data_IF_680310561972
#
_entry.id   IF_680310561972
#
_cell.length_a   1.000
_cell.length_b   1.000
_cell.length_c   1.000
_cell.angle_alpha   90.00
_cell.angle_beta   90.00
_cell.angle_gamma   90.00
#
_symmetry.space_group_name_H-M   'P 1'
#
loop_
_entity.id
_entity.type
_entity.pdbx_description
1 polymer ?
#
# COMPACT_ATOMS: atom_id res chain seq x y z
N UNK A 1 -51.15 -7.90 2.87
CA UNK A 1 -50.31 -6.88 1.85
C UNK A 1 -51.22 -5.36 2.11
N UNK A 2 -52.15 -5.27 0.77
CA UNK A 2 -53.19 -4.38 0.68
C UNK A 2 -53.99 -4.34 1.79
N UNK A 3 -54.80 -5.07 2.84
CA UNK A 3 -54.86 -5.51 3.41
C UNK A 3 -54.18 -5.07 4.38
N UNK A 4 -52.83 -4.82 5.10
CA UNK A 4 -52.36 -4.81 6.14
C UNK A 4 -52.19 -2.73 5.58
N UNK A 5 -52.42 -2.04 4.68
CA UNK A 5 -52.00 -1.01 4.33
C UNK A 5 -50.71 -0.22 3.45
N UNK A 6 -50.20 -1.55 2.72
CA UNK A 6 -48.69 -1.34 2.31
C UNK A 6 -49.27 -0.54 0.53
N UNK A 7 -48.30 0.40 0.39
CA UNK A 7 -49.02 0.71 -0.77
C UNK A 7 -47.55 0.37 -2.18
N UNK A 8 -48.10 0.40 -3.54
CA UNK A 8 -48.23 -0.73 -4.32
C UNK A 8 -46.97 -0.99 -5.05
N UNK A 9 -45.40 -0.38 -4.28
CA UNK A 9 -44.35 -0.81 -4.45
C UNK A 9 -43.65 -1.37 -2.90
N UNK A 10 -42.85 -2.66 -3.51
CA UNK A 10 -41.98 -3.73 -2.71
C UNK A 10 -40.64 -4.30 -2.88
N UNK A 11 -40.18 -4.20 -2.47
CA UNK A 11 -38.97 -4.77 -2.60
C UNK A 11 -38.72 -5.37 -1.81
N UNK A 12 -38.02 -7.27 -2.40
CA UNK A 12 -37.54 -8.03 -1.01
C UNK A 12 -36.14 -7.90 -0.30
N UNK A 13 -36.32 -7.27 0.82
CA UNK A 13 -34.80 -6.63 1.16
C UNK A 13 -35.03 -7.18 2.78
N UNK A 14 -33.62 -8.18 3.11
CA UNK A 14 -33.49 -8.98 4.15
C UNK A 14 -32.26 -7.66 4.79
N UNK A 15 -32.82 -7.50 6.09
CA UNK A 15 -32.03 -7.08 7.35
C UNK A 15 -31.73 -8.03 8.27
N UNK A 16 -30.86 -7.14 9.33
CA UNK A 16 -30.59 -8.01 10.30
C UNK A 16 -31.02 -7.05 11.64
N UNK A 17 -31.85 -7.41 12.45
CA UNK A 17 -32.33 -6.93 13.56
C UNK A 17 -31.35 -6.90 14.76
N UNK A 18 -31.53 -5.93 15.98
CA UNK A 18 -30.65 -5.86 16.47
C UNK A 18 -30.23 -7.16 17.57
N UNK A 19 -30.70 -7.93 17.29
CA UNK A 19 -30.31 -9.02 18.32
C UNK A 19 -29.56 -10.11 16.90
N UNK A 20 -29.32 -9.43 16.01
CA UNK A 20 -28.31 -10.14 15.06
C UNK A 20 -28.95 -11.18 13.80
N UNK A 21 -30.77 -11.23 14.06
CA UNK A 21 -31.59 -11.79 13.21
C UNK A 21 -32.27 -11.86 12.08
N UNK A 22 -32.13 -12.63 11.07
CA UNK A 22 -32.63 -12.32 9.36
C UNK A 22 -33.72 -11.80 9.54
N UNK A 23 -34.44 -10.67 8.77
CA UNK A 23 -35.74 -10.43 8.81
C UNK A 23 -35.95 -9.79 7.47
N UNK A 24 -37.24 -10.23 7.12
CA UNK A 24 -37.51 -9.90 5.67
C UNK A 24 -38.08 -8.50 6.32
N UNK A 25 -37.83 -7.33 5.28
CA UNK A 25 -39.05 -5.99 5.21
C UNK A 25 -39.96 -6.11 3.97
N UNK A 26 -41.24 -6.68 4.24
CA UNK A 26 -42.17 -6.08 3.16
C UNK A 26 -42.48 -5.24 2.67
N UNK A 27 -42.20 -3.72 3.53
CA UNK A 27 -42.74 -2.56 2.96
C UNK A 27 -43.10 -1.47 4.05
N UNK A 28 -43.16 -0.48 3.57
CA UNK A 28 -43.66 1.07 4.37
C UNK A 28 -45.46 1.41 4.38
N UNK A 29 -45.88 1.33 5.73
CA UNK A 29 -47.56 1.69 5.42
C UNK A 29 -47.40 3.12 5.88
N UNK A 30 -48.46 3.91 5.28
CA UNK A 30 -49.11 4.88 4.80
C UNK A 30 -49.00 6.37 6.00
N UNK A 31 -48.86 5.56 7.49
CA UNK A 31 -48.88 6.49 9.03
C UNK A 31 -46.84 5.75 9.30
N UNK A 32 -46.17 5.57 8.62
CA UNK A 32 -44.56 5.59 8.34
C UNK A 32 -43.88 4.26 9.15
N UNK A 33 -45.28 3.24 9.78
CA UNK A 33 -44.65 1.93 10.33
C UNK A 33 -44.11 0.98 9.14
N UNK A 34 -43.38 0.16 9.53
CA UNK A 34 -42.26 -0.99 8.83
C UNK A 34 -43.28 -2.03 9.23
N UNK A 35 -43.44 -3.04 7.93
CA UNK A 35 -44.30 -4.53 8.27
C UNK A 35 -42.88 -5.43 7.70
N UNK A 36 -42.85 -6.20 9.00
CA UNK A 36 -41.37 -7.28 9.21
C UNK A 36 -42.20 -8.34 8.77
N UNK A 37 -41.19 -9.53 8.41
CA UNK A 37 -41.37 -10.68 8.63
C UNK A 37 -39.96 -11.49 9.40
N UNK A 38 -40.39 -11.25 10.65
CA UNK A 38 -39.58 -12.23 11.86
C UNK A 38 -40.18 -13.44 12.10
N UNK A 39 -39.38 -15.02 11.23
CA UNK A 39 -39.47 -15.63 11.39
C UNK A 39 -40.88 -16.18 11.09
N UNK A 40 -41.86 -16.67 11.17
CA UNK A 40 -43.33 -17.34 11.09
C UNK A 40 -44.47 -16.10 11.66
N UNK A 41 -43.88 -14.86 12.53
CA UNK A 41 -44.34 -13.85 12.84
C UNK A 41 -44.40 -12.99 11.83
N UNK A 42 -45.85 -12.10 11.81
CA UNK A 42 -45.63 -10.45 11.05
C UNK A 42 -46.10 -9.62 12.06
N UNK A 43 -45.05 -8.27 11.67
CA UNK A 43 -45.02 -7.28 12.58
C UNK A 43 -44.89 -6.13 12.12
N UNK A 44 -45.24 -5.11 13.03
CA UNK A 44 -45.47 -3.72 12.34
C UNK A 44 -44.42 -3.19 13.70
N UNK A 45 -43.56 -2.69 12.94
CA UNK A 45 -42.29 -1.36 13.60
C UNK A 45 -42.31 0.10 13.80
N UNK A 46 -42.77 0.98 14.33
CA UNK A 46 -43.14 2.11 14.65
C UNK A 46 -41.49 2.65 14.90
N UNK A 47 -41.01 3.58 13.78
CA UNK A 47 -39.26 3.94 13.88
C UNK A 47 -39.58 5.10 15.07
N UNK A 48 -40.64 6.23 14.99
CA UNK A 48 -40.21 7.07 15.94
C UNK A 48 -40.96 6.91 17.40
N UNK A 49 -41.80 5.70 17.54
CA UNK A 49 -41.51 5.17 19.34
C UNK A 49 -40.74 3.99 19.55
N UNK A 50 -39.86 3.47 18.54
CA UNK A 50 -39.59 1.94 18.75
C UNK A 50 -40.17 0.64 18.92
N UNK A 51 -41.21 1.08 18.81
CA UNK A 51 -42.40 0.35 19.13
C UNK A 51 -42.83 -1.23 18.03
N UNK A 52 -42.53 -2.41 18.82
CA UNK A 52 -42.90 -3.14 17.78
C UNK A 52 -44.46 -3.87 18.59
N UNK A 53 -45.50 -4.09 17.15
CA UNK A 53 -46.09 -4.95 17.02
C UNK A 53 -47.10 -5.92 16.27
N UNK A 54 -47.30 -7.48 17.20
CA UNK A 54 -47.49 -8.34 16.46
C UNK A 54 -48.78 -8.17 15.68
N UNK A 55 -48.74 -8.36 14.46
CA UNK A 55 -49.98 -8.50 13.72
C UNK A 55 -50.97 -9.88 13.57
N UNK A 56 -49.95 -10.64 13.68
CA UNK A 56 -50.13 -12.12 13.39
C UNK A 56 -49.27 -12.85 12.85
N UNK A 57 -49.73 -14.88 12.24
CA UNK A 57 -48.98 -15.51 11.97
C UNK A 57 -48.45 -15.67 10.32
N UNK A 58 -47.76 -15.71 9.54
CA UNK A 58 -47.70 -15.24 8.66
C UNK A 58 -47.94 -16.85 7.25
N UNK A 59 -48.74 -16.58 6.53
CA UNK A 59 -49.53 -17.99 6.21
C UNK A 59 -48.41 -18.42 4.93
N UNK A 60 -47.43 -17.99 4.55
CA UNK A 60 -46.69 -18.29 3.59
C UNK A 60 -45.70 -19.44 3.93
N UNK A 61 -46.50 -20.66 3.22
CA UNK A 61 -45.44 -21.48 3.14
C UNK A 61 -44.92 -21.58 1.76
N UNK A 62 -43.55 -22.18 2.12
CA UNK A 62 -42.78 -22.34 0.72
C UNK A 62 -41.78 -21.30 -0.19
N UNK A 63 -40.57 -21.61 -0.10
CA UNK A 63 -39.71 -21.32 -1.16
C UNK A 63 -38.74 -19.44 -0.66
N UNK A 64 -38.11 -19.32 0.25
CA UNK A 64 -37.57 -17.92 0.05
C UNK A 64 -36.03 -18.65 0.03
N UNK A 65 -35.38 -19.26 -1.16
CA UNK A 65 -34.18 -18.90 -1.81
C UNK A 65 -34.13 -19.07 -2.95
N UNK A 66 -34.00 -18.17 -3.65
CA UNK A 66 -33.83 -17.84 -5.38
C UNK A 66 -34.17 -16.71 -5.87
N UNK A 67 -32.69 -16.68 -6.38
CA UNK A 67 -32.65 -15.34 -7.82
C UNK A 67 -32.90 -13.69 -7.90
N UNK A 68 -31.79 -13.01 -7.67
CA UNK A 68 -31.26 -12.02 -8.85
C UNK A 68 -32.53 -10.74 -9.00
N UNK A 69 -32.03 -9.95 -8.79
CA UNK A 69 -31.87 -8.82 -9.75
C UNK A 69 -30.98 -7.23 -9.80
N UNK A 70 -30.29 -7.03 -10.84
CA UNK A 70 -29.84 -5.66 -10.89
C UNK A 70 -30.79 -4.57 -11.15
N UNK A 71 -30.16 -3.37 -10.90
CA UNK A 71 -30.37 -2.03 -12.05
C UNK A 71 -29.84 -1.10 -11.00
N UNK A 72 -29.39 0.36 -11.81
CA UNK A 72 -28.30 1.10 -11.61
C UNK A 72 -28.86 2.82 -10.55
N UNK A 73 -30.25 3.23 -10.65
CA UNK A 73 -30.68 4.45 -10.13
C UNK A 73 -31.20 4.13 -8.77
N UNK A 74 -31.26 3.01 -8.15
CA UNK A 74 -31.84 3.10 -6.62
C UNK A 74 -30.21 3.69 -5.83
N UNK A 75 -29.03 3.76 -5.77
CA UNK A 75 -27.90 3.62 -4.94
C UNK A 75 -27.61 5.09 -4.47
N UNK A 76 -28.71 5.79 -5.22
CA UNK A 76 -28.28 7.78 -5.01
C UNK A 76 -29.45 7.84 -3.89
N UNK A 77 -30.77 7.12 -4.00
CA UNK A 77 -31.80 7.08 -2.80
C UNK A 77 -31.27 6.33 -1.76
N UNK A 78 -30.75 5.26 -2.27
CA UNK A 78 -30.36 4.57 -0.87
C UNK A 78 -28.92 5.16 -0.11
N UNK A 79 -28.13 5.90 -0.80
CA UNK A 79 -26.89 6.71 0.31
C UNK A 79 -27.44 7.95 0.82
N UNK A 80 -28.10 8.26 -0.23
CA UNK A 80 -29.41 9.61 0.56
C UNK A 80 -30.09 9.69 2.09
N UNK A 81 -30.63 8.13 1.80
CA UNK A 81 -31.21 7.37 3.13
C UNK A 81 -30.75 6.73 3.95
N UNK A 82 -29.23 6.28 3.77
CA UNK A 82 -28.17 6.25 4.74
C UNK A 82 -28.05 7.13 5.43
N UNK A 83 -27.38 8.01 4.77
CA UNK A 83 -26.94 9.31 5.33
C UNK A 83 -27.45 9.94 6.38
N UNK A 84 -29.34 10.29 5.71
CA UNK A 84 -29.76 10.64 6.84
C UNK A 84 -30.34 9.54 7.66
N UNK A 85 -29.75 8.96 7.60
CA UNK A 85 -30.70 7.85 9.08
C UNK A 85 -29.23 7.63 9.69
N UNK A 86 -27.97 7.77 8.93
CA UNK A 86 -26.37 8.32 10.08
C UNK A 86 -26.20 9.23 10.47
N UNK A 87 -26.62 10.65 10.04
CA UNK A 87 -26.74 12.11 10.19
C UNK A 87 -27.84 12.66 11.47
N UNK A 88 -28.98 11.72 11.69
CA UNK A 88 -29.60 11.58 12.79
C UNK A 88 -29.27 10.88 13.43
N UNK A 89 -28.85 9.81 13.71
CA UNK A 89 -28.06 9.19 14.91
C UNK A 89 -26.84 9.88 15.52
N UNK A 90 -26.26 10.36 14.55
CA UNK A 90 -25.10 11.34 15.04
C UNK A 90 -25.56 12.33 16.05
N UNK A 91 -26.44 13.40 15.54
CA UNK A 91 -27.21 14.38 15.91
C UNK A 91 -27.90 13.75 17.21
N UNK A 92 -28.05 12.66 17.58
CA UNK A 92 -28.65 12.43 18.99
C UNK A 92 -27.80 11.37 19.86
N UNK A 93 -26.57 11.69 19.53
CA UNK A 93 -25.03 11.39 20.62
C UNK A 93 -24.81 12.68 21.36
N UNK A 94 -25.27 12.37 22.65
CA UNK A 94 -24.76 13.52 23.78
C UNK A 94 -23.55 14.21 23.28
N UNK A 95 -23.24 15.13 22.55
CA UNK A 95 -21.50 15.64 23.22
C UNK A 95 -21.55 15.73 24.57
N UNK A 96 -20.61 14.19 24.26
CA UNK A 96 -19.62 14.26 25.92
C UNK A 96 -17.80 14.92 25.11
N UNK A 97 -17.54 15.97 24.98
CA UNK A 97 -16.19 16.46 25.20
C UNK A 97 -15.43 16.07 26.75
N UNK A 98 -14.20 14.82 26.26
CA UNK A 98 -13.29 15.62 26.91
C UNK A 98 -12.93 15.88 28.88
N UNK A 99 -12.45 14.59 29.30
CA UNK A 99 -11.26 14.50 29.73
C UNK A 99 -11.35 12.92 30.42
N UNK A 100 -10.54 11.70 29.45
CA UNK A 100 -10.50 10.73 30.14
C UNK A 100 -8.64 10.50 29.99
N UNK A 101 -7.75 11.15 30.88
CA UNK A 101 -6.34 10.75 31.33
C UNK A 101 -6.19 8.88 31.65
N UNK A 102 -6.49 8.25 30.75
CA UNK A 102 -6.13 7.05 31.40
C UNK A 102 -5.28 6.69 31.16
N UNK A 103 -3.62 6.43 32.16
CA UNK A 103 -2.47 5.67 32.27
C UNK A 103 -3.48 4.02 32.43
N UNK A 104 -2.80 3.48 31.17
CA UNK A 104 -2.61 2.03 31.18
C UNK A 104 -1.78 1.41 31.79
N UNK A 105 -1.68 0.06 32.30
CA UNK A 105 0.17 -0.09 32.83
C UNK A 105 -0.70 -2.01 32.75
N UNK A 106 -0.04 -2.55 31.63
CA UNK A 106 0.12 -4.01 31.53
C UNK A 106 1.18 -4.63 31.43
N UNK A 107 1.79 -5.68 31.99
CA UNK A 107 3.11 -6.03 31.87
C UNK A 107 4.40 -5.03 32.49
N UNK A 108 3.77 -4.48 33.09
CA UNK A 108 5.11 -3.63 33.98
C UNK A 108 5.32 -2.39 33.21
N UNK A 109 4.48 -2.03 32.14
CA UNK A 109 4.67 -0.71 31.52
C UNK A 109 3.87 0.47 31.34
N UNK A 110 4.36 1.76 31.26
CA UNK A 110 3.02 2.64 31.42
C UNK A 110 3.28 3.59 30.65
N UNK A 111 2.13 3.84 29.44
CA UNK A 111 2.90 4.45 28.21
C UNK A 111 1.58 5.79 28.19
N UNK A 112 2.35 6.91 28.10
CA UNK A 112 1.76 8.23 27.73
C UNK A 112 1.91 8.79 26.15
N UNK A 113 0.89 9.32 25.95
CA UNK A 113 -0.16 9.49 24.49
C UNK A 113 1.29 11.01 23.48
N UNK A 114 1.23 10.07 22.21
CA UNK A 114 1.69 10.92 21.41
C UNK A 114 0.78 10.76 20.01
N UNK A 115 0.22 12.02 19.50
CA UNK A 115 -0.21 12.48 18.51
C UNK A 115 -0.56 12.26 17.44
N UNK A 116 -1.50 11.82 16.07
CA UNK A 116 -0.78 10.68 14.84
C UNK A 116 -1.76 12.34 14.24
N UNK A 117 -0.77 12.17 12.94
CA UNK A 117 -1.04 12.76 11.93
C UNK A 117 -1.77 11.99 11.00
N UNK A 118 -2.60 12.12 10.08
CA UNK A 118 -3.63 10.99 8.96
C UNK A 118 -3.30 11.83 7.48
N UNK A 119 -2.36 10.60 6.84
CA UNK A 119 -2.59 11.21 5.66
C UNK A 119 -2.69 9.59 4.71
N UNK A 120 -3.51 9.44 4.08
CA UNK A 120 -3.90 8.25 2.97
C UNK A 120 -2.89 7.24 2.92
N UNK A 121 -3.33 5.88 2.48
CA UNK A 121 -2.64 4.86 1.77
C UNK A 121 -1.35 5.13 0.55
N UNK A 122 -1.49 6.30 0.07
CA UNK A 122 -0.74 6.65 -1.02
C UNK A 122 0.61 7.31 -0.19
N UNK A 123 0.64 7.71 1.30
CA UNK A 123 1.30 8.42 1.62
C UNK A 123 2.50 7.21 2.07
N UNK A 124 2.45 5.93 2.29
CA UNK A 124 3.27 5.18 2.59
C UNK A 124 4.55 4.76 1.66
N UNK A 125 4.39 5.14 0.51
CA UNK A 125 5.41 4.68 0.08
C UNK A 125 5.84 6.16 -0.97
N UNK A 126 4.67 7.64 -0.75
CA UNK A 126 5.12 8.73 -1.30
C UNK A 126 6.58 9.47 -0.92
N UNK A 127 7.20 8.64 -0.32
CA UNK A 127 8.52 9.64 0.35
C UNK A 127 9.55 8.80 -0.25
N UNK A 128 9.69 8.37 -1.68
CA UNK A 128 11.00 7.80 -2.23
C UNK A 128 10.80 9.07 -3.13
N UNK A 129 11.82 9.77 -2.59
CA UNK A 129 11.83 11.38 -3.32
C UNK A 129 13.87 10.86 -3.29
N UNK A 130 14.37 11.20 -4.29
CA UNK A 130 15.65 10.83 -4.31
C UNK A 130 16.51 11.66 -4.43
N UNK A 131 16.09 12.81 -3.16
CA UNK A 131 16.90 14.01 -2.59
C UNK A 131 17.58 13.93 -1.34
N UNK A 132 18.90 13.78 -1.98
CA UNK A 132 20.19 14.28 -0.98
C UNK A 132 21.14 14.23 -1.40
N UNK A 133 21.54 15.43 -2.36
CA UNK A 133 22.85 15.76 -2.91
C UNK A 133 23.35 17.14 -2.66
N UNK A 134 23.04 17.53 -1.35
CA UNK A 134 23.78 18.16 -0.39
C UNK A 134 24.82 18.38 0.09
N UNK A 135 25.34 17.06 0.43
CA UNK A 135 26.72 16.86 0.79
C UNK A 135 27.33 16.40 -0.80
N UNK A 136 28.30 17.48 -1.10
CA UNK A 136 29.52 16.96 -2.06
C UNK A 136 30.10 18.76 -1.10
N UNK A 137 31.20 18.06 -1.09
CA UNK A 137 32.92 19.48 -0.24
C UNK A 137 33.69 19.05 -1.23
N UNK A 138 33.63 19.43 -2.21
CA UNK A 138 35.28 19.77 -3.09
C UNK A 138 35.39 20.69 -4.24
N UNK A 139 36.68 21.32 -4.13
CA UNK A 139 36.82 22.27 -4.49
C UNK A 139 36.40 22.82 -6.34
N UNK A 140 36.70 21.53 -6.63
CA UNK A 140 35.93 21.45 -8.72
C UNK A 140 34.46 21.48 -8.65
N UNK A 141 33.54 21.19 -7.70
CA UNK A 141 31.75 21.50 -7.55
C UNK A 141 31.70 22.62 -7.81
N UNK A 142 32.69 23.67 -7.78
CA UNK A 142 32.32 24.88 -8.08
C UNK A 142 31.96 25.75 -8.65
N UNK A 143 32.83 25.27 -9.79
CA UNK A 143 33.21 25.10 -11.12
C UNK A 143 32.21 24.67 -12.10
N UNK A 144 31.54 23.63 -12.12
CA UNK A 144 30.52 22.43 -12.39
C UNK A 144 29.78 23.32 -12.07
N UNK A 145 29.42 23.76 -10.78
CA UNK A 145 27.99 24.44 -10.40
C UNK A 145 27.63 25.32 -11.46
N UNK A 146 28.70 26.63 -11.40
CA UNK A 146 28.56 27.70 -12.45
C UNK A 146 28.28 26.89 -13.70
N UNK A 147 29.05 26.39 -14.72
CA UNK A 147 28.25 25.62 -15.64
C UNK A 147 26.93 25.70 -16.01
N UNK A 148 26.62 24.73 -14.93
CA UNK A 148 25.38 24.18 -14.77
C UNK A 148 24.07 25.35 -14.23
N UNK A 149 24.79 26.15 -13.65
CA UNK A 149 23.63 27.27 -13.82
C UNK A 149 23.48 28.34 -14.99
N UNK A 150 24.54 28.28 -15.55
CA UNK A 150 24.71 29.26 -16.56
C UNK A 150 23.15 28.27 -17.85
N UNK A 151 23.57 26.70 -17.70
CA UNK A 151 22.94 26.01 -18.85
C UNK A 151 21.68 26.27 -18.08
N UNK A 152 21.25 26.12 -17.24
CA UNK A 152 19.52 26.47 -16.23
C UNK A 152 18.87 27.22 -16.75
N UNK A 153 19.99 28.61 -17.24
CA UNK A 153 19.87 30.01 -17.46
C UNK A 153 19.09 30.69 -18.94
N UNK A 154 20.08 29.40 -19.95
CA UNK A 154 19.86 30.03 -21.22
C UNK A 154 19.04 29.36 -22.06
N UNK A 155 19.00 29.93 -23.16
CA UNK A 155 18.12 29.49 -24.54
C UNK A 155 18.68 28.45 -24.62
N UNK A 156 17.07 27.75 -24.74
CA UNK A 156 16.59 26.38 -25.40
C UNK A 156 17.88 25.46 -26.61
N UNK A 157 18.33 25.80 -26.93
CA UNK A 157 19.36 26.03 -28.13
C UNK A 157 20.65 25.94 -28.01
N UNK A 158 21.54 25.98 -26.65
CA UNK A 158 22.52 25.80 -25.75
C UNK A 158 22.58 24.59 -25.25
N UNK A 159 21.36 24.59 -24.58
CA UNK A 159 21.29 23.17 -24.01
C UNK A 159 21.42 22.32 -24.85
N UNK A 160 21.13 22.04 -26.23
CA UNK A 160 21.31 20.70 -27.14
C UNK A 160 22.81 20.34 -27.63
N UNK A 161 23.43 21.25 -27.60
CA UNK A 161 24.65 21.90 -27.98
C UNK A 161 25.68 21.08 -27.31
N UNK A 162 25.43 21.63 -25.94
CA UNK A 162 26.22 20.50 -24.22
C UNK A 162 25.35 19.52 -24.36
N UNK A 163 24.62 19.24 -23.94
CA UNK A 163 23.75 17.76 -24.28
C UNK A 163 24.42 16.73 -25.41
N UNK A 164 25.20 17.07 -26.12
CA UNK A 164 25.37 16.33 -27.54
C UNK A 164 26.47 15.94 -27.32
N UNK A 165 27.95 16.95 -27.01
CA UNK A 165 29.17 16.96 -26.35
C UNK A 165 28.84 16.52 -25.65
N UNK A 166 28.31 16.60 -23.87
CA UNK A 166 28.36 15.39 -22.85
C UNK A 166 27.90 13.89 -23.08
N UNK A 167 26.94 13.34 -24.44
CA UNK A 167 27.02 12.34 -24.85
C UNK A 167 28.19 11.77 -25.50
N UNK A 168 28.62 12.74 -26.14
CA UNK A 168 29.87 12.08 -26.83
C UNK A 168 30.83 11.93 -25.87
N UNK A 169 31.23 12.64 -24.94
CA UNK A 169 32.17 12.32 -24.06
C UNK A 169 31.66 10.82 -22.64
N UNK A 170 30.87 10.96 -22.72
CA UNK A 170 30.45 9.59 -22.29
C UNK A 170 30.96 8.21 -23.08
N UNK A 171 32.04 8.24 -24.09
CA UNK A 171 32.45 7.02 -24.79
C UNK A 171 33.86 7.36 -25.15
N UNK A 172 34.64 8.39 -24.04
CA UNK A 172 35.76 9.10 -24.54
C UNK A 172 36.67 8.10 -23.35
N UNK A 173 38.06 8.03 -24.29
CA UNK A 173 39.07 6.86 -23.47
C UNK A 173 39.45 7.49 -22.72
N UNK A 174 39.11 8.49 -22.04
CA UNK A 174 39.12 8.94 -21.08
C UNK A 174 38.32 8.80 -19.57
N UNK A 175 38.73 8.04 -18.54
CA UNK A 175 37.57 8.04 -17.62
C UNK A 175 37.70 8.98 -16.88
N UNK A 176 38.22 10.05 -16.79
CA UNK A 176 37.43 11.22 -16.24
C UNK A 176 36.86 12.14 -16.90
N UNK A 177 36.98 12.41 -18.26
CA UNK A 177 36.14 12.76 -19.05
C UNK A 177 34.36 12.15 -18.85
N UNK A 178 34.83 10.56 -18.88
CA UNK A 178 33.39 9.94 -18.86
C UNK A 178 32.89 9.70 -17.62
N UNK A 179 33.37 10.11 -16.28
CA UNK A 179 32.97 10.89 -15.24
C UNK A 179 32.33 12.29 -15.01
N UNK A 180 33.08 12.85 -16.01
CA UNK A 180 32.50 14.66 -16.14
C UNK A 180 31.14 14.50 -16.46
N UNK A 181 31.21 13.75 -17.96
CA UNK A 181 29.95 13.71 -18.68
C UNK A 181 28.67 13.30 -18.15
N UNK A 182 29.46 11.85 -17.46
CA UNK A 182 28.17 11.27 -16.44
C UNK A 182 27.41 12.37 -15.35
N UNK A 183 28.64 12.58 -14.94
CA UNK A 183 27.53 13.86 -13.09
C UNK A 183 27.36 14.90 -14.04
N UNK A 184 27.09 15.40 -14.68
CA UNK A 184 26.71 16.95 -15.53
C UNK A 184 25.25 16.21 -16.16
N UNK A 185 25.26 15.29 -16.86
CA UNK A 185 24.21 14.67 -17.13
C UNK A 185 23.14 14.18 -16.18
N UNK A 186 23.70 13.32 -15.17
CA UNK A 186 22.46 13.38 -14.22
C UNK A 186 22.14 14.46 -13.41
N UNK A 187 22.93 15.48 -13.35
CA UNK A 187 22.54 16.80 -12.97
C UNK A 187 21.05 17.34 -13.74
N UNK A 188 21.71 17.62 -14.96
CA UNK A 188 20.36 18.32 -15.94
C UNK A 188 19.28 17.23 -15.82
N UNK A 189 19.48 16.09 -15.84
CA UNK A 189 18.05 15.18 -16.03
C UNK A 189 17.64 15.40 -14.77
N UNK A 190 18.30 15.60 -13.51
CA UNK A 190 17.57 15.78 -11.89
C UNK A 190 16.48 17.14 -12.07
N UNK A 191 17.03 18.02 -12.73
CA UNK A 191 16.70 19.22 -11.93
C UNK A 191 15.39 19.96 -13.02
N UNK A 192 15.70 19.28 -14.67
CA UNK A 192 14.68 19.46 -15.91
C UNK A 192 14.28 18.30 -16.29
N UNK A 193 12.94 18.39 -16.55
CA UNK A 193 12.05 17.48 -17.01
C UNK A 193 12.04 17.40 -18.58
N UNK A 194 12.38 18.72 -19.19
CA UNK A 194 12.44 18.65 -20.85
C UNK A 194 14.27 18.19 -20.93
N UNK A 195 15.17 18.47 -20.19
CA UNK A 195 16.14 17.47 -20.20
C UNK A 195 16.52 16.42 -20.39
N UNK A 196 15.33 15.70 -19.23
CA UNK A 196 15.46 14.22 -19.53
C UNK A 196 14.84 13.56 -21.01
N UNK A 197 13.93 14.36 -21.82
CA UNK A 197 14.09 13.80 -23.00
C UNK A 197 14.74 13.91 -24.00
N UNK A 198 15.49 15.00 -23.96
CA UNK A 198 16.62 15.49 -25.05
C UNK A 198 17.63 14.58 -24.77
N UNK A 199 18.55 14.29 -23.27
CA UNK A 199 18.71 13.73 -22.82
C UNK A 199 18.91 12.17 -23.41
N UNK A 200 17.88 11.33 -23.52
CA UNK A 200 17.09 10.41 -24.16
C UNK A 200 17.58 10.46 -25.75
N UNK A 201 16.94 11.34 -26.83
CA UNK A 201 17.26 11.46 -27.35
C UNK A 201 18.46 12.03 -28.41
N UNK A 202 19.19 12.63 -27.77
CA UNK A 202 20.95 12.80 -27.76
C UNK A 202 21.55 11.38 -27.59
N UNK A 203 21.25 10.42 -27.41
CA UNK A 203 21.09 8.83 -27.50
C UNK A 203 22.12 8.08 -26.47
N UNK A 204 21.99 9.28 -25.08
CA UNK A 204 22.50 9.23 -23.87
C UNK A 204 22.92 7.08 -23.44
N UNK A 205 21.33 7.07 -23.19
CA UNK A 205 21.09 6.01 -22.41
C UNK A 205 21.90 4.86 -22.68
N UNK A 206 22.45 4.14 -24.06
CA UNK A 206 22.79 3.26 -24.18
C UNK A 206 24.81 3.30 -23.69
N UNK A 207 25.06 4.25 -23.58
CA UNK A 207 26.50 4.69 -23.19
C UNK A 207 26.16 4.80 -21.19
N UNK A 208 25.19 5.44 -20.92
CA UNK A 208 25.19 5.23 -19.69
C UNK A 208 25.34 3.59 -19.04
N UNK A 209 24.29 3.30 -19.65
CA UNK A 209 23.90 1.48 -19.48
C UNK A 209 25.60 1.02 -19.21
N UNK A 210 26.40 1.55 -19.69
CA UNK A 210 27.43 0.84 -20.19
C UNK A 210 29.04 1.07 -18.62
N UNK A 211 28.43 2.23 -18.53
CA UNK A 211 28.90 3.16 -17.81
C UNK A 211 28.53 2.06 -15.96
N UNK A 212 27.50 1.95 -16.17
CA UNK A 212 26.92 0.74 -15.18
C UNK A 212 27.16 -0.35 -14.70
N UNK A 213 28.00 -1.29 -16.01
CA UNK A 213 29.04 -2.20 -16.23
C UNK A 213 30.33 -1.79 -15.77
N UNK A 214 30.91 -0.64 -15.22
CA UNK A 214 31.90 -0.63 -14.65
C UNK A 214 32.51 -1.12 -13.80
N UNK A 215 33.71 -1.53 -13.41
CA UNK A 215 34.50 -1.36 -12.35
C UNK A 215 35.08 -0.57 -11.46
N UNK A 216 34.86 1.12 -12.28
CA UNK A 216 35.11 1.64 -11.10
C UNK A 216 34.12 2.40 -10.80
N UNK A 217 33.62 2.81 -9.29
CA UNK A 217 32.42 2.87 -8.60
C UNK A 217 31.88 4.58 -8.78
N UNK A 218 32.77 5.05 -9.08
CA UNK A 218 32.11 6.37 -9.43
C UNK A 218 31.34 6.29 -10.80
N UNK A 219 31.70 5.85 -11.60
CA UNK A 219 31.52 5.41 -13.16
C UNK A 219 29.92 5.06 -12.49
N UNK A 220 30.17 3.93 -12.17
CA UNK A 220 28.98 2.73 -11.91
C UNK A 220 27.79 4.12 -11.30
N UNK A 221 28.08 4.34 -10.18
CA UNK A 221 27.27 5.16 -9.46
C UNK A 221 26.62 5.92 -10.26
N UNK A 222 27.20 6.78 -11.18
CA UNK A 222 26.98 8.14 -12.22
C UNK A 222 25.99 7.21 -13.04
N UNK A 223 26.51 6.43 -13.47
CA UNK A 223 25.70 5.74 -14.41
C UNK A 223 24.23 5.39 -14.56
N UNK A 224 24.25 4.71 -12.81
CA UNK A 224 23.10 4.48 -12.30
C UNK A 224 22.17 5.60 -12.18
N UNK A 225 22.59 6.51 -11.08
CA UNK A 225 21.94 7.88 -10.85
C UNK A 225 21.25 8.49 -12.43
N UNK A 226 22.22 8.18 -13.51
CA UNK A 226 21.82 8.84 -14.88
C UNK A 226 20.42 8.40 -14.88
N UNK A 227 20.37 7.21 -14.92
CA UNK A 227 19.46 6.55 -15.71
C UNK A 227 18.42 6.08 -14.43
N UNK A 228 18.39 6.46 -13.88
CA UNK A 228 17.41 6.85 -12.51
C UNK A 228 16.82 8.04 -12.81
N UNK A 229 17.47 9.12 -12.95
CA UNK A 229 17.13 10.24 -13.21
C UNK A 229 16.47 10.72 -14.41
N UNK A 230 16.36 10.21 -15.67
CA UNK A 230 15.83 9.55 -16.93
C UNK A 230 14.54 8.79 -16.74
N UNK A 231 14.82 7.47 -16.05
CA UNK A 231 13.29 6.77 -15.79
C UNK A 231 12.26 7.62 -15.17
N UNK A 232 12.76 9.33 -14.29
CA UNK A 232 11.86 9.60 -14.13
C UNK A 232 10.64 10.62 -15.14
N UNK A 233 10.70 10.25 -16.17
CA UNK A 233 9.95 10.58 -17.44
C UNK A 233 9.95 9.64 -18.13
N UNK A 234 8.23 9.33 -18.12
CA UNK A 234 6.98 8.13 -18.57
C UNK A 234 7.73 7.60 -19.99
N UNK A 235 7.87 8.60 -21.18
CA UNK A 235 8.66 8.22 -22.92
C UNK A 235 9.94 7.69 -22.21
N UNK A 236 10.89 7.95 -21.44
CA UNK A 236 12.25 7.31 -21.11
C UNK A 236 12.20 5.71 -20.93
N UNK A 237 11.06 4.99 -19.97
CA UNK A 237 10.93 3.62 -19.35
C UNK A 237 10.95 2.89 -20.27
N UNK A 238 10.06 3.08 -21.53
CA UNK A 238 10.37 1.45 -22.25
C UNK A 238 11.93 2.02 -23.21
N UNK A 239 12.62 2.90 -23.59
CA UNK A 239 13.63 2.85 -23.85
C UNK A 239 15.03 2.50 -23.54
N UNK A 240 14.90 3.05 -21.77
CA UNK A 240 15.88 2.43 -21.01
C UNK A 240 15.63 0.64 -20.77
N UNK A 241 14.31 0.43 -21.12
CA UNK A 241 14.23 -1.29 -20.64
C UNK A 241 14.84 -2.03 -21.91
N UNK A 242 14.00 -1.63 -23.05
CA UNK A 242 15.01 -1.76 -24.45
C UNK A 242 16.15 -1.83 -24.56
N UNK A 243 16.64 -0.54 -24.41
CA UNK A 243 18.17 -0.69 -24.16
C UNK A 243 19.17 -1.74 -23.17
N UNK A 244 18.28 -2.57 -22.59
CA UNK A 244 18.65 -3.47 -21.93
C UNK A 244 19.29 -3.26 -20.25
N UNK A 245 18.92 -2.29 -19.83
CA UNK A 245 19.20 -1.34 -18.66
C UNK A 245 19.12 -2.57 -17.10
N UNK A 246 18.27 -3.36 -17.32
CA UNK A 246 17.75 -4.04 -16.19
C UNK A 246 18.85 -5.18 -15.86
N UNK A 247 19.28 -5.83 -16.40
CA UNK A 247 20.81 -6.68 -16.15
C UNK A 247 22.14 -5.82 -15.00
N UNK A 248 22.14 -5.01 -16.44
CA UNK A 248 23.25 -3.78 -15.16
C UNK A 248 22.86 -3.21 -14.28
N UNK A 249 21.42 -2.93 -13.68
CA UNK A 249 20.90 -1.93 -12.81
C UNK A 249 20.70 -3.70 -11.35
N UNK A 250 20.52 -4.63 -11.96
CA UNK A 250 20.44 -5.82 -10.87
C UNK A 250 22.38 -6.21 -10.35
N UNK A 251 23.09 -5.93 -11.51
CA UNK A 251 24.43 -5.87 -11.25
C UNK A 251 24.85 -4.54 -9.76
N UNK A 252 24.37 -3.93 -10.33
CA UNK A 252 24.68 -2.54 -9.02
C UNK A 252 23.54 -2.60 -7.96
N UNK A 253 22.53 -3.51 -8.05
CA UNK A 253 22.13 -3.78 -6.44
C UNK A 253 22.72 -4.52 -5.79
N UNK A 254 23.82 -5.74 -6.56
CA UNK A 254 24.78 -6.70 -5.91
C UNK A 254 25.79 -6.33 -5.26
N UNK A 255 26.25 -5.68 -6.34
CA UNK A 255 28.09 -5.10 -5.64
C UNK A 255 28.45 -3.92 -5.91
N UNK A 256 27.36 -2.76 -6.19
CA UNK A 256 27.54 -1.09 -6.17
C UNK A 256 27.79 -0.91 -4.48
N UNK A 257 28.07 0.84 -4.35
CA UNK A 257 27.93 1.55 -3.21
C UNK A 257 26.93 1.70 -2.63
N UNK A 258 26.73 1.94 -1.68
CA UNK A 258 25.47 2.26 -0.94
C UNK A 258 24.45 3.12 -1.47
N UNK A 259 24.88 4.15 -2.41
CA UNK A 259 23.76 5.10 -3.45
C UNK A 259 23.85 4.68 -4.28
N UNK A 260 24.67 3.69 -4.89
CA UNK A 260 24.59 2.90 -6.05
C UNK A 260 23.49 1.42 -6.11
N UNK A 261 23.07 0.95 -5.25
CA UNK A 261 22.18 -0.14 -4.59
C UNK A 261 20.82 0.43 -4.42
N UNK A 262 20.61 1.68 -3.72
CA UNK A 262 19.71 2.76 -3.40
C UNK A 262 18.94 3.00 -4.38
N UNK A 263 20.06 3.74 -5.36
CA UNK A 263 19.65 4.40 -7.14
C UNK A 263 18.94 3.54 -7.75
N UNK A 264 19.44 1.91 -7.70
CA UNK A 264 19.02 1.00 -8.55
C UNK A 264 17.79 0.28 -8.54
N UNK A 265 17.68 0.08 -6.83
CA UNK A 265 16.62 -0.20 -6.58
C UNK A 265 15.29 0.93 -7.04
N UNK A 266 15.58 2.10 -6.47
CA UNK A 266 14.65 3.41 -7.34
C UNK A 266 14.54 3.26 -8.64
N UNK A 267 15.32 3.03 -9.52
CA UNK A 267 15.16 3.12 -11.14
C UNK A 267 14.21 1.47 -11.50
N UNK A 268 14.77 0.69 -10.72
CA UNK A 268 14.20 -0.48 -11.24
C UNK A 268 12.35 -0.30 -10.56
N UNK A 269 12.18 0.39 -9.37
CA UNK A 269 10.82 0.72 -8.94
C UNK A 269 10.39 1.76 -10.01
N UNK A 270 10.82 2.77 -10.70
CA UNK A 270 10.38 3.53 -11.49
C UNK A 270 9.97 3.09 -13.05
N UNK A 271 10.83 1.77 -13.28
CA UNK A 271 10.82 0.92 -14.97
C UNK A 271 9.52 0.06 -14.68
N UNK A 272 9.51 -0.46 -13.21
CA UNK A 272 8.16 -1.42 -12.90
C UNK A 272 7.03 -0.78 -12.79
N UNK A 273 6.39 0.50 -12.89
CA UNK A 273 5.14 0.91 -12.81
C UNK A 273 5.03 0.65 -14.72
N UNK A 274 5.83 0.39 -15.23
CA UNK A 274 5.12 -0.39 -16.57
C UNK A 274 4.71 -1.89 -16.15
N UNK A 275 3.54 -2.72 -16.59
CA UNK A 275 3.29 -3.54 -15.83
C UNK A 275 4.24 -4.41 -16.62
N UNK A 276 4.53 -4.50 -17.61
CA UNK A 276 5.28 -5.74 -18.50
C UNK A 276 6.59 -5.87 -17.86
N UNK A 277 7.20 -4.83 -17.62
CA UNK A 277 8.64 -4.60 -17.24
C UNK A 277 8.60 -5.64 -15.79
N UNK A 278 7.79 -5.58 -14.67
CA UNK A 278 7.57 -6.28 -13.70
C UNK A 278 7.90 -7.76 -14.11
N UNK A 279 7.72 -8.11 -14.88
CA UNK A 279 8.11 -9.91 -14.86
C UNK A 279 9.21 -9.85 -15.70
N UNK A 280 9.94 -8.58 -16.43
CA UNK A 280 11.54 -8.68 -16.69
C UNK A 280 12.35 -8.84 -15.78
N UNK A 281 12.00 -7.96 -14.96
CA UNK A 281 12.91 -7.09 -13.87
C UNK A 281 12.71 -8.46 -12.46
N UNK A 282 11.74 -9.17 -11.80
CA UNK A 282 11.29 -10.54 -11.56
C UNK A 282 12.09 -11.56 -11.97
N UNK A 283 12.37 -11.53 -13.17
CA UNK A 283 12.91 -12.80 -14.22
C UNK A 283 14.62 -12.40 -13.75
N UNK A 284 15.40 -11.26 -13.95
CA UNK A 284 16.40 -10.86 -14.29
C UNK A 284 17.30 -11.07 -12.80
N UNK A 285 16.32 -11.55 -11.45
CA UNK A 285 17.00 -12.00 -10.31
C UNK A 285 17.03 -10.28 -9.78
N UNK A 286 16.72 -9.67 -9.86
CA UNK A 286 16.30 -8.15 -8.77
C UNK A 286 15.39 -8.70 -7.33
N UNK A 287 14.58 -9.73 -7.76
CA UNK A 287 14.03 -10.06 -6.29
C UNK A 287 14.98 -10.31 -5.71
N UNK A 288 16.17 -11.22 -5.17
CA UNK A 288 16.76 -11.60 -4.02
C UNK A 288 17.72 -10.33 -3.83
N UNK A 289 18.27 -9.44 -4.70
CA UNK A 289 19.26 -8.53 -4.39
C UNK A 289 18.19 -7.39 -3.82
N UNK A 290 16.92 -7.32 -4.01
CA UNK A 290 15.99 -6.49 -3.54
C UNK A 290 15.94 -6.98 -1.42
N UNK A 291 15.27 -8.35 -1.45
CA UNK A 291 15.82 -8.71 -0.33
C UNK A 291 17.12 -8.42 0.64
N UNK A 292 17.90 -8.44 0.00
CA UNK A 292 18.85 -8.39 0.35
C UNK A 292 19.48 -6.71 1.30
N UNK A 293 18.41 -6.00 0.22
CA UNK A 293 18.81 -4.71 0.41
C UNK A 293 18.16 -4.24 1.92
N UNK A 294 16.46 -5.21 1.86
CA UNK A 294 16.19 -4.25 2.28
C UNK A 294 16.61 -5.11 4.10
N UNK A 295 16.94 -6.61 4.14
CA UNK A 295 17.78 -6.34 5.37
C UNK A 295 18.58 -5.75 5.91
N UNK A 296 19.86 -5.66 5.10
CA UNK A 296 21.47 -5.07 5.27
C UNK A 296 21.49 -3.78 4.75
N UNK A 297 20.43 -3.41 4.23
CA UNK A 297 20.40 -1.44 3.90
C UNK A 297 20.84 -0.74 4.72
N UNK A 298 20.83 0.51 4.67
CA UNK A 298 20.28 1.93 5.21
C UNK A 298 19.40 2.32 5.30
N UNK A 299 18.69 2.99 6.22
CA UNK A 299 17.23 3.25 6.11
C UNK A 299 16.51 3.54 5.12
N UNK A 300 17.03 4.56 4.06
CA UNK A 300 16.61 4.76 2.45
C UNK A 300 16.85 3.67 2.08
N UNK A 301 17.93 2.71 2.01
CA UNK A 301 18.17 1.32 1.09
C UNK A 301 17.03 0.36 1.59
N UNK A 302 16.58 0.23 2.84
CA UNK A 302 15.13 -0.62 3.26
C UNK A 302 13.74 0.31 2.12
N UNK A 303 13.64 1.50 2.65
CA UNK A 303 12.31 1.82 2.39
C UNK A 303 12.30 1.37 0.27
N UNK A 304 13.13 2.35 -0.32
CA UNK A 304 13.64 1.91 -1.50
C UNK A 304 13.58 0.39 -2.22
N UNK A 305 14.28 -0.68 -1.90
CA UNK A 305 13.83 -1.88 -1.63
C UNK A 305 12.21 -2.47 -1.57
N UNK A 306 11.65 -2.08 0.31
CA UNK A 306 10.13 -2.53 0.18
C UNK A 306 9.44 -1.51 -1.02
N UNK A 307 9.68 -0.79 -1.40
CA UNK A 307 8.59 -0.24 -2.32
C UNK A 307 8.77 -1.05 -3.53
N UNK A 308 10.07 -1.23 -3.97
CA UNK A 308 10.54 -1.61 -5.45
C UNK A 308 9.51 -3.53 -5.42
N UNK A 309 9.87 -4.09 -3.92
CA UNK A 309 9.53 -5.05 -3.86
C UNK A 309 7.59 -5.29 -3.86
N UNK A 310 6.91 -3.88 -3.18
CA UNK A 310 5.31 -4.18 -2.98
C UNK A 310 4.83 -3.94 -4.62
N UNK A 311 5.45 -3.10 -5.28
CA UNK A 311 5.44 -2.82 -6.93
C UNK A 311 5.57 -4.22 -7.93
N UNK A 312 6.63 -4.95 -8.00
CA UNK A 312 7.47 -6.24 -8.05
C UNK A 312 6.48 -7.07 -7.80
N UNK A 313 6.05 -7.71 -6.77
CA UNK A 313 4.96 -8.76 -5.78
C UNK A 313 3.42 -8.50 -6.30
N UNK A 314 3.06 -7.34 -7.27
CA UNK A 314 1.90 -7.71 -7.35
C UNK A 314 1.83 -8.88 -8.80
N UNK A 315 2.52 -8.87 -9.75
CA UNK A 315 2.80 -10.16 -9.87
C UNK A 315 2.99 -11.98 -8.86
N UNK A 316 2.34 -12.36 -9.62
CA UNK A 316 1.89 -13.91 -8.61
C UNK A 316 3.26 -14.67 -8.79
N UNK A 317 4.05 -14.62 -9.52
CA UNK A 317 5.14 -15.28 -9.67
C UNK A 317 6.57 -14.53 -8.74
N UNK A 318 5.96 -13.05 -9.24
CA UNK A 318 7.39 -12.48 -8.39
C UNK A 318 7.04 -12.67 -6.90
N UNK A 319 5.97 -12.89 -6.33
CA UNK A 319 5.42 -13.79 -4.67
C UNK A 319 6.50 -14.62 -4.24
N UNK A 320 6.02 -15.48 -5.37
CA UNK A 320 7.14 -17.03 -5.12
C UNK A 320 8.28 -16.42 -5.30
N UNK A 321 8.88 -15.97 -6.13
CA UNK A 321 10.51 -15.64 -5.80
C UNK A 321 10.77 -14.78 -4.90
N UNK A 322 9.98 -13.82 -4.11
CA UNK A 322 10.16 -13.26 -2.99
C UNK A 322 9.98 -13.76 -1.87
N UNK A 323 9.20 -15.33 -1.73
CA UNK A 323 9.29 -15.83 -0.50
C UNK A 323 10.64 -16.72 -0.79
N UNK A 324 10.65 -17.65 -1.38
CA UNK A 324 11.77 -18.26 -1.85
C UNK A 324 13.20 -17.73 -1.88
N UNK A 325 13.41 -16.17 -1.67
CA UNK A 325 14.67 -15.26 -1.40
C UNK A 325 14.67 -14.75 -0.01
N UNK A 326 13.21 -15.61 0.73
CA UNK A 326 13.28 -15.45 2.30
C UNK A 326 13.06 -13.96 2.64
N UNK A 327 12.22 -13.31 1.88
CA UNK A 327 11.75 -12.14 1.92
C UNK A 327 11.05 -12.23 3.55
N UNK A 328 10.61 -13.09 3.74
CA UNK A 328 9.35 -12.74 5.80
C UNK A 328 10.42 -12.31 6.47
N UNK A 329 11.18 -13.51 6.98
CA UNK A 329 12.37 -12.55 7.85
C UNK A 329 12.58 -11.32 8.18
N UNK A 330 13.04 -10.39 7.77
CA UNK A 330 13.45 -8.90 7.50
C UNK A 330 11.94 -8.26 7.39
N UNK A 331 10.83 -8.66 6.99
CA UNK A 331 9.65 -8.16 7.14
C UNK A 331 8.68 -8.01 8.66
N UNK A 332 9.16 -9.41 9.19
CA UNK A 332 8.83 -9.35 10.46
C UNK A 332 9.58 -8.62 11.05
N UNK A 333 10.71 -8.76 10.98
CA UNK A 333 11.93 -8.18 12.00
C UNK A 333 11.51 -6.59 11.93
N UNK A 334 11.34 -6.14 10.76
CA UNK A 334 10.97 -5.04 10.10
C UNK A 334 9.54 -4.01 10.93
N UNK A 335 8.49 -5.07 11.02
CA UNK A 335 7.10 -4.88 12.07
C UNK A 335 7.14 -4.82 12.99
N UNK A 336 8.20 -5.69 13.48
CA UNK A 336 8.34 -5.85 15.15
C UNK A 336 8.94 -4.54 15.52
N UNK A 337 9.93 -3.76 14.79
CA UNK A 337 10.73 -2.64 14.81
C UNK A 337 9.86 -1.40 15.21
N UNK A 338 8.61 -0.78 15.94
CA UNK A 338 8.36 0.00 15.76
C UNK A 338 8.58 1.76 15.89
N UNK A 339 9.99 1.41 16.26
CA UNK A 339 10.82 2.77 15.87
C UNK A 339 11.17 3.04 14.76
N UNK A 340 11.54 2.20 13.95
CA UNK A 340 12.08 1.71 12.17
C UNK A 340 11.66 2.79 11.51
N UNK A 341 10.33 3.31 11.35
CA UNK A 341 9.28 3.71 10.70
C UNK A 341 9.22 2.94 9.27
N UNK A 342 9.38 1.68 9.61
CA UNK A 342 9.18 0.63 8.35
C UNK A 342 8.13 -0.18 8.96
N UNK A 343 7.14 -0.19 9.90
CA UNK A 343 5.93 -0.64 10.30
C UNK A 343 5.26 -1.23 8.91
N UNK A 344 4.74 0.36 8.69
CA UNK A 344 3.90 0.29 7.34
C UNK A 344 3.38 -0.58 6.21
N UNK A 345 5.02 0.27 5.55
CA UNK A 345 6.04 -0.61 4.21
C UNK A 345 5.56 -1.99 4.50
N UNK A 346 6.87 -2.54 5.48
CA UNK A 346 6.56 -3.87 5.56
C UNK A 346 5.49 -4.45 5.76
N UNK A 347 4.15 -4.16 6.32
CA UNK A 347 2.93 -4.44 6.78
C UNK A 347 2.25 -4.66 5.20
N UNK A 348 2.89 -3.57 4.35
CA UNK A 348 2.13 -3.67 2.68
C UNK A 348 2.53 -4.56 2.17
N UNK A 349 4.16 -4.72 2.15
CA UNK A 349 4.77 -5.97 1.09
C UNK A 349 3.93 -7.29 1.93
N UNK A 350 3.53 -7.24 3.26
CA UNK A 350 3.23 -8.72 3.49
C UNK A 350 1.74 -9.10 3.66
N UNK A 351 1.10 -7.99 3.22
CA UNK A 351 -0.54 -7.81 2.85
C UNK A 351 -0.36 -8.23 1.34
N UNK A 352 0.68 -8.07 0.46
CA UNK A 352 0.98 -8.37 -0.78
C UNK A 352 0.94 -9.29 -1.55
N UNK A 353 1.90 -10.08 -0.26
CA UNK A 353 2.20 -11.53 -0.59
C UNK A 353 0.94 -12.68 0.07
N UNK A 354 0.98 -12.41 1.05
CA UNK A 354 -0.10 -13.66 2.19
C UNK A 354 -1.40 -13.99 1.44
N UNK A 355 -1.10 -13.91 -0.20
CA UNK A 355 -2.25 -14.23 -1.04
C UNK A 355 -2.11 -15.25 -2.00
N UNK A 356 -0.61 -15.84 -1.70
CA UNK A 356 -0.03 -17.12 -2.47
C UNK A 356 -0.03 -18.06 -0.65
N UNK A 357 -0.28 -19.25 -0.91
CA UNK A 357 -0.36 -19.87 0.47
C UNK A 357 1.36 -19.78 0.90
N UNK A 358 2.21 -19.96 0.31
CA UNK A 358 3.73 -20.21 0.83
C UNK A 358 3.51 -19.27 1.41
N UNK A 359 3.33 -17.83 0.87
CA UNK A 359 3.82 -16.99 2.42
C UNK A 359 3.28 -16.69 3.29
N UNK A 360 1.71 -17.21 3.35
CA UNK A 360 1.35 -17.86 4.96
C UNK A 360 2.43 -18.44 5.33
N UNK A 361 2.31 -19.65 5.19
CA UNK A 361 2.99 -20.28 5.92
C UNK A 361 4.55 -19.82 6.34
N UNK A 362 5.13 -18.96 5.57
CA UNK A 362 6.30 -18.49 5.73
C UNK A 362 6.48 -16.99 6.65
N UNK A 363 5.32 -16.52 6.82
CA UNK A 363 4.76 -15.79 7.66
C UNK A 363 4.72 -16.25 9.20
N UNK A 364 4.01 -17.93 9.22
CA UNK A 364 3.73 -17.97 10.35
C UNK A 364 4.74 -18.36 11.37
N UNK A 365 5.81 -19.26 10.11
CA UNK A 365 6.88 -20.28 10.60
C UNK A 365 7.87 -18.69 11.37
N UNK A 366 8.65 -17.50 10.53
CA UNK A 366 9.01 -16.43 10.79
C UNK A 366 8.43 -15.81 12.15
N UNK A 367 7.24 -16.23 12.59
CA UNK A 367 6.73 -15.30 13.85
C UNK A 367 5.87 -14.25 13.75
N UNK A 368 5.33 -14.18 12.61
CA UNK A 368 4.63 -12.98 12.11
C UNK A 368 3.59 -12.78 12.74
N UNK A 369 2.45 -13.92 13.35
CA UNK A 369 1.49 -14.00 13.91
C UNK A 369 1.65 -12.74 15.19
N UNK A 370 2.19 -13.30 16.63
CA UNK A 370 2.55 -12.46 17.35
C UNK A 370 2.70 -11.27 17.07
N UNK A 371 3.39 -10.47 15.77
CA UNK A 371 4.05 -8.97 15.41
C UNK A 371 2.52 -8.95 15.01
N UNK A 372 1.83 -9.31 14.29
CA UNK A 372 0.33 -8.73 13.94
C UNK A 372 -0.01 -8.58 14.93
N UNK A 373 -0.48 -9.84 16.16
CA UNK A 373 -1.27 -9.01 16.98
C UNK A 373 -0.97 -7.78 17.75
N UNK A 374 0.36 -7.59 18.10
CA UNK A 374 0.70 -6.60 18.81
C UNK A 374 0.76 -5.33 17.75
N UNK A 375 0.78 -5.41 16.46
CA UNK A 375 0.45 -4.26 15.78
C UNK A 375 -1.42 -4.23 16.05
N UNK A 376 -2.76 -4.90 16.09
CA UNK A 376 -3.55 -4.80 16.42
C UNK A 376 -4.03 -3.89 17.51
N UNK A 377 -3.02 -4.67 18.78
CA UNK A 377 -3.00 -3.54 19.96
C UNK A 377 -2.76 -2.00 20.36
N UNK A 378 -1.13 -1.97 19.81
CA UNK A 378 -0.36 -0.79 20.53
C UNK A 378 -0.66 0.17 18.81
N UNK A 379 -0.32 -0.22 17.52
CA UNK A 379 -0.22 0.23 16.31
C UNK A 379 -0.92 1.47 16.01
N UNK A 380 -0.98 2.15 15.29
CA UNK A 380 -1.65 2.99 14.81
C UNK A 380 -2.52 2.46 13.37
N UNK A 381 -3.85 3.90 14.28
CA UNK A 381 -5.34 3.10 13.26
C UNK A 381 -5.00 2.43 11.80
N UNK A 382 -4.19 2.63 11.23
CA UNK A 382 -3.61 2.21 9.22
C UNK A 382 -3.41 1.30 9.63
N UNK A 383 -2.50 0.57 10.72
CA UNK A 383 -1.50 -0.23 11.29
C UNK A 383 -2.42 -1.08 11.65
N UNK A 384 -3.27 -0.98 12.44
CA UNK A 384 -4.31 -2.10 13.06
C UNK A 384 -5.29 -2.66 11.86
N UNK A 385 -5.97 -2.09 10.81
CA UNK A 385 -6.31 -2.36 9.63
C UNK A 385 -5.74 -3.10 8.55
N UNK A 386 -4.39 -2.85 8.28
CA UNK A 386 -4.08 -3.59 7.66
C UNK A 386 -3.25 -4.91 8.62
N UNK A 387 -2.94 -4.99 9.78
CA UNK A 387 -2.80 -6.35 9.94
C UNK A 387 -4.22 -7.00 10.56
N UNK A 388 -5.58 -6.79 10.60
CA UNK A 388 -6.28 -7.25 11.20
C UNK A 388 -6.53 -8.21 9.61
N UNK A 389 -6.62 -7.20 8.58
CA UNK A 389 -6.55 -7.72 6.76
C UNK A 389 -5.86 -8.99 6.62
N UNK A 390 -4.44 -8.67 6.67
CA UNK A 390 -3.18 -10.35 7.09
C UNK A 390 -4.30 -11.09 7.97
N UNK A 391 -4.16 -10.92 9.16
CA UNK A 391 -4.56 -12.23 9.60
C UNK A 391 -5.65 -12.70 9.30
N UNK A 392 -7.21 -11.61 9.07
CA UNK A 392 -7.92 -12.70 8.18
C UNK A 392 -7.52 -13.59 6.67
N UNK A 393 -6.73 -13.22 5.88
CA UNK A 393 -6.17 -13.73 4.62
C UNK A 393 -5.27 -15.07 5.72
N UNK A 394 -4.69 -15.40 6.40
CA UNK A 394 -4.00 -16.04 6.90
C UNK A 394 -4.82 -17.33 7.70
N UNK A 395 -5.97 -16.86 8.21
CA UNK A 395 -7.17 -17.57 9.37
C UNK A 395 -7.83 -18.03 7.80
N UNK A 396 -8.29 -17.53 6.79
CA UNK A 396 -9.46 -18.13 5.76
C UNK A 396 -9.23 -19.38 5.25
N UNK A 397 -8.43 -19.94 5.03
CA UNK A 397 -8.24 -21.37 4.31
C UNK A 397 -7.48 -22.12 5.96
N UNK A 398 -7.50 -21.78 6.65
CA UNK A 398 -6.79 -23.25 7.62
C UNK A 398 -7.03 -22.40 9.24
N UNK A 399 -7.72 -23.62 9.78
CA UNK A 399 -8.00 -23.98 10.98
C UNK A 399 -6.38 -23.98 12.17
N UNK A 400 -5.72 -24.60 11.48
CA UNK A 400 -4.81 -24.31 12.21
C UNK A 400 -4.13 -22.89 12.80
N UNK A 401 -4.30 -22.48 11.67
CA UNK A 401 -3.70 -20.55 12.13
C UNK A 401 -4.69 -20.03 12.34
N UNK A 402 -6.89 -19.95 12.49
CA UNK A 402 -7.09 -19.33 13.18
C UNK A 402 -6.91 -20.14 14.91
N UNK A 403 -6.88 -21.17 15.25
CA UNK A 403 -6.41 -21.62 16.47
C UNK A 403 -5.03 -20.86 16.98
N UNK A 404 -4.04 -20.75 16.56
CA UNK A 404 -2.75 -20.31 16.38
C UNK A 404 -3.14 -18.57 16.82
N UNK A 405 -3.87 -17.75 15.82
CA UNK A 405 -3.58 -16.76 16.06
C UNK A 405 -4.68 -16.25 17.23
N UNK A 406 -5.92 -17.12 17.45
CA UNK A 406 -6.79 -17.33 18.72
C UNK A 406 -6.08 -17.45 20.25
N UNK A 407 -4.61 -18.03 19.98
CA UNK A 407 -3.90 -18.53 21.13
C UNK A 407 -3.09 -17.62 21.35
N UNK A 408 -2.62 -16.65 20.31
CA UNK A 408 -1.52 -15.46 20.50
C UNK A 408 -2.50 -14.26 20.72
N UNK A 409 -3.63 -14.38 21.23
CA UNK A 409 -4.31 -13.39 22.07
C UNK A 409 -4.65 -12.04 21.29
N UNK A 410 -5.13 -12.61 19.63
CA UNK A 410 -5.86 -11.63 18.98
C UNK A 410 -7.52 -11.09 19.51
N UNK A 411 -7.81 -12.01 20.34
CA UNK A 411 -9.16 -12.12 20.41
C UNK A 411 -9.80 -10.55 21.00
N UNK A 412 -8.99 -10.48 22.29
CA UNK A 412 -9.38 -8.53 22.78
C UNK A 412 -9.41 -7.96 22.29
N UNK A 413 -7.86 -7.41 21.46
CA UNK A 413 -7.62 -6.54 20.37
C UNK A 413 -8.66 -6.31 19.08
N UNK A 414 -9.29 -7.47 18.43
CA UNK A 414 -10.02 -7.51 17.98
C UNK A 414 -11.82 -6.93 18.26
N UNK A 415 -11.97 -7.28 19.49
CA UNK A 415 -13.11 -6.98 20.13
C UNK A 415 -13.00 -5.28 20.37
N UNK A 416 -12.19 -5.15 20.84
CA UNK A 416 -11.74 -3.44 21.41
C UNK A 416 -12.12 -2.79 19.47
N UNK A 417 -11.22 -3.23 18.27
CA UNK A 417 -11.43 -2.64 17.37
C UNK A 417 -12.49 -2.99 16.58
N UNK A 418 -13.50 -3.38 17.29
CA UNK A 418 -14.65 -3.25 16.56
C UNK A 418 -15.62 -2.73 17.00
N UNK A 419 -14.86 -2.09 18.22
CA UNK A 419 -16.16 -1.02 19.02
C UNK A 419 -15.62 0.63 19.14
N UNK A 420 -14.45 0.28 19.02
CA UNK A 420 -13.78 1.77 19.31
C UNK A 420 -12.97 1.99 17.56
N UNK A 421 -13.24 0.97 16.55
CA UNK A 421 -12.17 1.66 15.05
C UNK A 421 -12.73 2.39 14.33
N UNK A 422 -12.49 2.52 13.14
CA UNK A 422 -13.07 3.78 11.96
C UNK A 422 -13.91 1.95 11.34
N UNK A 423 -14.74 3.00 10.43
CA UNK A 423 -15.78 1.99 10.07
C UNK A 423 -15.66 0.65 9.16
N UNK A 424 -14.22 1.36 8.45
CA UNK A 424 -13.27 0.04 8.06
C UNK A 424 -12.33 -0.73 8.82
N UNK A 425 -11.95 -0.42 9.52
CA UNK A 425 -11.50 -1.45 10.73
C UNK A 425 -12.39 -2.19 11.59
N UNK A 426 -13.74 -1.62 12.22
CA UNK A 426 -14.78 -2.47 12.14
C UNK A 426 -15.31 -3.89 11.46
N UNK A 427 -15.72 -3.53 10.40
CA UNK A 427 -15.79 -4.10 9.52
C UNK A 427 -14.78 -5.65 9.64
N UNK A 428 -14.03 -5.24 9.26
CA UNK A 428 -12.81 -6.17 8.95
C UNK A 428 -12.46 -7.13 10.05
N UNK A 429 -12.58 -6.31 11.32
CA UNK A 429 -12.28 -7.01 12.76
C UNK A 429 -13.76 -8.20 13.05
N UNK A 430 -15.02 -7.07 12.75
CA UNK A 430 -16.09 -8.39 12.83
C UNK A 430 -15.98 -9.69 12.05
N UNK A 431 -15.93 -9.70 10.77
CA UNK A 431 -15.35 -10.61 10.04
C UNK A 431 -14.12 -11.88 10.45
N UNK A 432 -13.33 -10.96 10.68
CA UNK A 432 -12.20 -11.59 11.38
C UNK A 432 -12.54 -12.23 12.64
N UNK A 433 -13.42 -12.00 13.37
CA UNK A 433 -13.78 -12.77 14.94
C UNK A 433 -14.43 -13.97 14.53
N UNK A 434 -15.39 -13.68 13.33
CA UNK A 434 -16.45 -14.78 13.19
C UNK A 434 -15.76 -15.92 12.21
N UNK A 435 -14.67 -15.25 11.26
CA UNK A 435 -13.54 -16.74 11.37
C UNK A 435 -13.03 -17.56 12.45
N UNK A 436 -12.70 -16.68 12.98
CA UNK A 436 -11.79 -17.19 14.25
C UNK A 436 -13.07 -18.13 15.04
N UNK A 437 -14.11 -17.42 15.31
CA UNK A 437 -15.23 -18.91 15.87
C UNK A 437 -15.86 -19.72 15.08
N UNK A 438 -15.69 -19.86 13.78
CA UNK A 438 -16.25 -21.26 12.62
C UNK A 438 -14.88 -21.54 12.88
#
# INVERSE_FOLDING_TARGET
MKEYGVAEYWSKQYEIDLDGRLVLVLGLRKNGEMLLVMGKELVSYNPESEGIKKLGVSGCKDSLYGNVLNQREDKRIIRNLRNKIVDAVIQKIPAMETDIQANYTYMGRTFNDMTINDASSSSAFSDCNSDRSGEFTSSTAAQSRRRLLIACASDNSDDDDLIQNLVSDLVSVSVDDQKQAAMELRLLAKNNPENRLKIAQAGAIKPLISLISSADPQLQENGVTAILNLSLCDENKELIVYAGAIKPLVKALRIGTSTAKENAACALLRLSQIEENKILIGRSGAIPMLVNLLETGNIRGKKDASTALYSLCSVKDNKIRAVESGIMKPLVELMADFGSGMVDKSAYVVGELVGVAEARAALVEEGGVPVMVEIVEVGSQRQKEIAVAILLQVCEESVAYRTMVAREGAIPPLVALSQSGTSRAKQKAHVHRTTLHS
#
